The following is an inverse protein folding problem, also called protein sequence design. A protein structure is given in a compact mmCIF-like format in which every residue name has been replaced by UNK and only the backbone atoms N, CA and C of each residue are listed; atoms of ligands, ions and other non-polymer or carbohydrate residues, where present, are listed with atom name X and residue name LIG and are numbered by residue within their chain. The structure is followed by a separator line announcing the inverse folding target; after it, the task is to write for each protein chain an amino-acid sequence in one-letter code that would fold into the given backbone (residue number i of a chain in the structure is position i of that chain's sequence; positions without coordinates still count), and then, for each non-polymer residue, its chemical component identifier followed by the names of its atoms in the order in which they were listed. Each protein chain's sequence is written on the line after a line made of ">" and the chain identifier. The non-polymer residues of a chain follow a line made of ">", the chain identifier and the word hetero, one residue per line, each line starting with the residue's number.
data_IF_000449485722
#
_entry.id   IF_000449485722
#
_cell.length_a   1.000
_cell.length_b   1.000
_cell.length_c   1.000
_cell.angle_alpha   90.00
_cell.angle_beta   90.00
_cell.angle_gamma   90.00
#
_symmetry.space_group_name_H-M   'P 1'
#
loop_
_entity.id
_entity.type
_entity.pdbx_description
1 polymer ?
#
# COMPACT_ATOMS: atom_id res chain seq x y z
N UNK A 1 -11.72 16.28 13.06
CA UNK A 1 -11.14 16.62 11.47
C UNK A 1 -11.73 15.18 11.16
N UNK A 2 -12.29 15.26 9.79
CA UNK A 2 -12.70 13.86 9.10
C UNK A 2 -11.58 13.21 8.77
N UNK A 3 -11.17 12.00 9.44
CA UNK A 3 -10.00 11.27 9.01
C UNK A 3 -10.13 10.53 7.41
N UNK A 4 -9.28 11.12 6.66
CA UNK A 4 -9.43 10.18 4.77
C UNK A 4 -9.02 9.03 4.93
N UNK A 5 -10.11 8.06 5.74
CA UNK A 5 -9.70 6.58 5.17
C UNK A 5 -8.91 6.44 3.68
N UNK A 6 -8.76 5.33 2.81
CA UNK A 6 -8.54 5.34 2.15
C UNK A 6 -7.87 3.58 1.56
N UNK A 7 -7.93 3.45 0.46
CA UNK A 7 -8.01 2.56 0.35
C UNK A 7 -7.12 2.29 -0.81
N UNK A 8 -6.22 1.41 -1.29
CA UNK A 8 -5.40 1.00 -2.80
C UNK A 8 -5.57 -0.12 -3.03
N UNK A 9 -5.73 -0.37 -4.08
CA UNK A 9 -5.05 -1.54 -4.89
C UNK A 9 -4.25 -1.70 -6.04
N UNK A 10 -2.91 -2.86 -5.32
CA UNK A 10 -1.95 -2.72 -6.47
C UNK A 10 -1.76 -3.97 -7.00
N UNK A 11 -1.96 -4.11 -8.33
CA UNK A 11 -2.04 -5.34 -8.96
C UNK A 11 -0.60 -5.48 -9.96
N UNK A 12 0.40 -4.10 -9.91
CA UNK A 12 2.07 -4.53 -10.72
C UNK A 12 2.50 -4.73 -9.04
N UNK A 13 3.82 -5.72 -9.31
CA UNK A 13 5.02 -5.55 -7.92
C UNK A 13 6.15 -5.13 -8.84
N UNK A 14 6.79 -4.49 -8.13
CA UNK A 14 8.47 -4.50 -8.18
C UNK A 14 9.10 -6.07 -8.09
N UNK A 15 9.84 -6.28 -9.25
CA UNK A 15 10.59 -7.03 -9.24
C UNK A 15 11.95 -7.60 -7.63
N UNK A 16 11.45 -9.61 -7.35
CA UNK A 16 12.12 -9.63 -5.78
C UNK A 16 11.77 -9.55 -4.99
N UNK A 17 10.34 -8.92 -4.99
CA UNK A 17 9.68 -8.86 -3.51
C UNK A 17 8.94 -10.52 -3.47
N UNK A 18 8.58 -11.28 -4.20
CA UNK A 18 8.04 -12.67 -4.35
C UNK A 18 6.44 -12.42 -4.09
N UNK A 19 5.75 -11.33 -4.71
CA UNK A 19 4.72 -10.91 -4.57
C UNK A 19 3.73 -12.03 -5.66
N UNK A 20 4.51 -12.56 -6.56
CA UNK A 20 4.01 -13.52 -7.72
C UNK A 20 4.01 -15.05 -6.64
N UNK A 21 4.61 -15.23 -5.77
CA UNK A 21 4.68 -16.67 -5.16
C UNK A 21 2.98 -17.15 -4.92
N UNK A 22 2.82 -18.70 -4.85
CA UNK A 22 1.47 -19.28 -4.37
C UNK A 22 1.10 -19.07 -2.92
N UNK A 23 2.51 -18.61 -1.89
CA UNK A 23 2.46 -18.08 -0.30
C UNK A 23 2.53 -17.52 -0.27
N UNK A 24 2.31 -16.14 -0.12
CA UNK A 24 2.53 -14.36 0.72
C UNK A 24 2.40 -14.38 1.57
N UNK A 25 3.15 -14.17 3.16
CA UNK A 25 2.53 -13.85 4.25
C UNK A 25 2.81 -12.91 4.79
N UNK A 26 2.12 -12.12 6.01
CA UNK A 26 2.05 -10.58 6.32
C UNK A 26 2.99 -9.95 6.27
N UNK A 27 3.97 -10.07 7.28
CA UNK A 27 5.39 -10.24 7.10
C UNK A 27 6.11 -9.39 5.92
N UNK A 28 5.65 -10.35 4.41
CA UNK A 28 6.32 -10.17 3.30
C UNK A 28 5.34 -8.89 2.88
N UNK A 29 4.04 -8.68 3.16
CA UNK A 29 3.12 -7.73 2.58
C UNK A 29 3.47 -6.38 3.05
N UNK A 30 3.72 -6.31 4.72
CA UNK A 30 4.33 -5.02 5.28
C UNK A 30 5.22 -4.67 4.74
N UNK A 31 6.25 -5.31 4.58
CA UNK A 31 7.46 -5.00 4.00
C UNK A 31 7.90 -4.75 2.51
N UNK A 32 6.97 -5.22 2.01
CA UNK A 32 6.56 -4.62 0.72
C UNK A 32 6.05 -3.14 0.72
N UNK A 33 5.10 -2.93 1.47
CA UNK A 33 4.33 -1.64 1.43
C UNK A 33 5.69 -0.41 1.80
N UNK A 34 6.36 -1.31 3.03
CA UNK A 34 7.32 0.25 3.99
C UNK A 34 8.48 0.41 3.02
N UNK A 35 9.04 -0.79 2.44
CA UNK A 35 10.27 -0.87 1.62
C UNK A 35 10.31 -0.38 0.03
N UNK A 36 9.41 -0.68 -0.07
CA UNK A 36 9.10 -0.87 -1.90
C UNK A 36 8.22 0.24 -2.31
N UNK A 37 7.38 0.82 -1.49
CA UNK A 37 6.44 1.65 -1.74
C UNK A 37 6.53 2.65 -0.88
N UNK A 38 7.44 2.44 0.27
CA UNK A 38 7.85 3.60 0.96
C UNK A 38 6.70 4.38 1.73
N UNK A 39 5.95 3.36 2.18
CA UNK A 39 4.66 3.86 3.39
C UNK A 39 4.72 3.89 4.46
N UNK A 40 4.78 4.91 5.63
CA UNK A 40 5.05 4.94 6.69
C UNK A 40 4.06 4.00 7.22
N UNK A 41 4.93 3.39 8.49
CA UNK A 41 4.40 1.97 9.24
C UNK A 41 2.98 2.10 9.96
N UNK A 42 2.89 3.59 10.29
CA UNK A 42 2.43 3.91 11.55
C UNK A 42 0.89 4.86 10.62
N UNK A 43 1.26 4.59 9.37
CA UNK A 43 -0.26 4.90 8.25
C UNK A 43 -0.64 3.77 7.73
N UNK A 44 -0.43 2.45 8.10
CA UNK A 44 -0.68 1.07 7.68
C UNK A 44 -2.15 0.96 8.30
N UNK A 45 -3.11 0.27 8.35
CA UNK A 45 -3.90 0.11 9.03
C UNK A 45 -4.46 -1.53 8.94
N UNK A 46 -4.35 -1.83 7.48
CA UNK A 46 -5.08 -3.46 7.25
C UNK A 46 -3.95 -3.51 5.68
N UNK A 47 -3.78 -4.62 5.71
CA UNK A 47 -2.80 -5.62 4.42
C UNK A 47 -3.66 -6.12 3.98
N UNK A 48 -4.26 -6.98 2.90
CA UNK A 48 -4.79 -8.10 2.35
C UNK A 48 -4.06 -8.93 0.78
N UNK A 49 -4.47 -9.68 0.22
CA UNK A 49 -3.78 -10.19 -1.04
C UNK A 49 -5.33 -10.83 -1.21
N UNK A 50 -5.86 -10.14 -2.29
CA UNK A 50 -7.15 -10.71 -3.05
C UNK A 50 -7.19 -10.97 -4.47
N UNK A 51 -7.41 -12.11 -4.87
CA UNK A 51 -7.04 -11.90 -6.38
C UNK A 51 -5.77 -12.23 -6.83
N UNK A 52 -4.71 -11.96 -6.27
CA UNK A 52 -3.38 -11.69 -7.40
C UNK A 52 -3.31 -10.07 -6.61
N UNK A 53 -4.34 -9.08 -6.21
CA UNK A 53 -3.91 -8.10 -5.78
C UNK A 53 -4.11 -7.49 -4.29
N UNK A 54 -2.90 -6.49 -4.18
CA UNK A 54 -2.32 -6.22 -2.71
C UNK A 54 -3.52 -5.00 -2.46
N UNK A 55 -4.34 -5.07 -1.46
CA UNK A 55 -5.31 -4.48 -0.88
C UNK A 55 -4.27 -3.52 0.60
N UNK A 56 -4.06 -2.28 0.16
CA UNK A 56 -3.90 -1.10 1.20
C UNK A 56 -5.03 -0.24 1.96
N UNK A 57 -5.36 -0.77 3.13
CA UNK A 57 -5.81 0.33 3.84
C UNK A 57 -5.38 1.41 5.02
N UNK A 58 -5.24 2.30 4.21
CA UNK A 58 -4.39 3.64 5.62
C UNK A 58 -5.36 4.65 6.45
N UNK A 59 -4.72 4.35 7.56
CA UNK A 59 -5.36 5.37 8.79
C UNK A 59 -4.75 6.58 8.85
N UNK A 60 -5.17 7.42 9.74
CA UNK A 60 -4.80 8.69 10.47
C UNK A 60 -4.18 10.27 9.26
N UNK A 61 -4.62 9.78 7.71
CA UNK A 61 -4.24 10.82 6.66
C UNK A 61 -4.72 11.68 6.65
N UNK A 62 -3.68 13.08 7.30
CA UNK A 62 -3.79 14.49 7.62
C UNK A 62 -3.68 14.75 5.48
N UNK A 63 -3.51 16.68 5.60
CA UNK A 63 -3.59 17.15 4.12
C UNK A 63 -2.24 17.51 3.49
N UNK A 64 -1.09 17.15 4.74
CA UNK A 64 0.37 17.18 4.42
C UNK A 64 0.69 15.58 3.90
N UNK A 65 -0.13 14.75 4.22
CA UNK A 65 0.49 12.91 3.74
C UNK A 65 0.27 12.90 2.39
N UNK A 66 -1.42 14.00 1.85
CA UNK A 66 -1.87 13.98 0.60
C UNK A 66 -0.51 14.50 -0.80
N UNK A 67 0.41 15.38 -0.13
CA UNK A 67 1.12 15.79 -1.00
C UNK A 67 2.83 14.95 -1.04
N UNK A 68 2.69 14.04 0.11
CA UNK A 68 4.32 13.34 -0.04
C UNK A 68 4.24 12.16 -1.08
N UNK A 69 5.53 12.16 -1.68
CA UNK A 69 6.33 11.16 -2.61
C UNK A 69 5.15 10.05 -2.57
N UNK A 70 5.50 9.27 -1.75
CA UNK A 70 4.70 8.23 -0.92
C UNK A 70 3.32 7.76 -1.73
N UNK A 71 2.30 9.32 -1.20
CA UNK A 71 1.34 8.91 -1.23
C UNK A 71 1.07 9.63 -2.96
N UNK A 72 1.80 9.53 -3.42
CA UNK A 72 1.16 10.83 -5.07
C UNK A 72 1.79 9.35 -5.90
N UNK A 73 3.05 8.63 -5.71
CA UNK A 73 3.38 7.26 -6.32
C UNK A 73 2.27 6.17 -6.10
N UNK A 74 1.76 5.95 -4.71
CA UNK A 74 0.88 5.14 -4.42
C UNK A 74 -0.29 5.29 -4.86
N UNK A 75 -0.83 6.43 -5.44
CA UNK A 75 -2.19 6.84 -5.99
C UNK A 75 -1.86 6.31 -7.61
N UNK A 76 -0.61 7.08 -8.57
CA UNK A 76 -0.14 6.67 -9.62
C UNK A 76 0.14 4.87 -9.72
N UNK A 77 -0.11 4.45 -8.71
CA UNK A 77 0.63 2.88 -9.13
C UNK A 77 -0.92 1.76 -8.72
N UNK A 78 -1.71 2.78 -8.10
CA UNK A 78 -3.17 1.91 -7.73
C UNK A 78 -4.20 1.92 -8.94
N UNK A 79 -5.11 0.96 -8.78
CA UNK A 79 -5.83 0.24 -10.37
C UNK A 79 -6.65 1.44 -10.16
N UNK A 80 -7.10 2.00 -9.33
CA UNK A 80 -8.67 3.11 -9.53
C UNK A 80 -8.56 4.56 -9.23
N UNK A 81 -7.60 5.13 -9.82
CA UNK A 81 -7.67 7.00 -9.39
C UNK A 81 -8.08 7.70 -10.82
#
# INVERSE_FOLDING_TARGET
>A
MKDLEKYFLIEDFEDGWGMEDEFICEEQLFDYCVEALFIPDEKIEELNMIDGELEIFLKDLDVEDISEDWYVNLIKNSKDN
#
